data_IF_458886575885
#
_entry.id   IF_458886575885
#
_cell.length_a   1.000
_cell.length_b   1.000
_cell.length_c   1.000
_cell.angle_alpha   90.00
_cell.angle_beta   90.00
_cell.angle_gamma   90.00
#
_symmetry.space_group_name_H-M   'P 1'
#
loop_
_entity.id
_entity.type
_entity.pdbx_description
1 polymer ?
#
# COMPACT_ATOMS: atom_id res chain seq x y z
N UNK A 1 -2.27 65.84 -7.03
CA UNK A 1 -0.95 65.47 -7.22
C UNK A 1 -0.86 63.82 -7.99
N UNK A 2 -0.56 64.42 -8.99
CA UNK A 2 -0.23 63.35 -10.01
C UNK A 2 0.96 62.42 -9.79
N UNK A 3 0.75 61.40 -10.06
CA UNK A 3 2.06 60.19 -9.51
C UNK A 3 2.99 60.74 -10.42
N UNK A 4 3.12 60.88 -11.98
CA UNK A 4 4.02 61.69 -12.77
C UNK A 4 4.62 62.94 -12.21
N UNK A 5 3.77 63.63 -11.32
CA UNK A 5 4.44 65.32 -11.10
C UNK A 5 5.27 65.13 -9.54
N UNK A 6 4.57 64.13 -8.67
CA UNK A 6 5.68 63.87 -7.78
C UNK A 6 6.59 62.86 -8.06
N UNK A 7 6.95 62.04 -9.31
CA UNK A 7 8.16 61.54 -9.72
C UNK A 7 9.01 62.56 -9.79
N UNK A 8 8.59 63.37 -10.94
CA UNK A 8 9.79 64.71 -11.59
C UNK A 8 9.96 65.77 -10.60
N UNK A 9 9.09 65.89 -9.38
CA UNK A 9 9.61 66.77 -8.54
C UNK A 9 11.09 65.84 -7.43
N UNK A 10 10.63 64.52 -7.51
CA UNK A 10 11.68 64.30 -6.22
C UNK A 10 12.22 62.95 -6.88
N UNK A 11 12.99 63.02 -7.93
CA UNK A 11 14.04 62.21 -9.06
C UNK A 11 14.84 61.09 -7.41
N UNK A 12 15.21 61.18 -6.77
CA UNK A 12 15.95 60.23 -5.81
C UNK A 12 14.37 59.53 -5.49
N UNK A 13 13.75 59.76 -4.99
CA UNK A 13 12.69 58.89 -4.42
C UNK A 13 12.06 57.83 -5.48
N UNK A 14 11.87 58.28 -6.87
CA UNK A 14 11.60 57.40 -8.13
C UNK A 14 12.93 56.38 -8.16
N UNK A 15 14.08 56.81 -7.47
CA UNK A 15 15.12 55.58 -7.97
C UNK A 15 15.25 54.88 -7.05
N UNK A 16 14.91 55.20 -5.84
CA UNK A 16 14.91 54.25 -4.82
C UNK A 16 13.82 53.16 -4.89
N UNK A 17 12.33 53.74 -5.39
CA UNK A 17 11.09 52.62 -5.57
C UNK A 17 11.10 51.79 -6.64
N UNK A 18 12.37 51.85 -7.07
CA UNK A 18 12.77 51.78 -8.83
C UNK A 18 13.60 50.37 -7.78
N UNK A 19 14.99 50.84 -7.69
CA UNK A 19 15.68 49.87 -6.32
C UNK A 19 14.84 48.76 -5.93
N UNK A 20 14.10 49.17 -5.09
CA UNK A 20 13.20 48.31 -3.90
C UNK A 20 12.22 47.18 -5.15
N UNK A 21 11.58 47.76 -6.47
CA UNK A 21 11.37 46.80 -6.99
C UNK A 21 12.47 46.08 -7.63
N UNK A 22 13.04 46.03 -7.85
CA UNK A 22 14.36 45.74 -8.34
C UNK A 22 14.60 44.28 -7.26
N UNK A 23 14.97 44.73 -6.39
CA UNK A 23 15.13 43.81 -5.14
C UNK A 23 14.38 42.81 -4.98
N UNK A 24 13.05 43.57 -4.80
CA UNK A 24 11.88 42.68 -4.51
C UNK A 24 12.13 41.40 -5.42
N UNK A 25 11.91 42.39 -7.00
CA UNK A 25 11.71 41.03 -8.06
C UNK A 25 13.02 39.92 -8.20
N UNK A 26 14.40 40.34 -7.93
CA UNK A 26 15.25 39.23 -7.86
C UNK A 26 15.32 38.53 -6.77
N UNK A 27 14.52 38.85 -5.25
CA UNK A 27 14.42 38.01 -4.45
C UNK A 27 12.96 37.15 -4.64
N UNK A 28 11.87 37.50 -5.35
CA UNK A 28 10.69 36.91 -5.86
C UNK A 28 11.36 36.00 -6.36
N UNK A 29 11.77 36.09 -7.69
CA UNK A 29 12.68 35.28 -8.39
C UNK A 29 13.75 33.92 -8.18
N UNK A 30 14.13 34.37 -6.86
CA UNK A 30 15.03 33.22 -5.87
C UNK A 30 14.13 32.35 -5.46
N UNK A 31 13.05 33.16 -5.13
CA UNK A 31 11.72 31.72 -4.14
C UNK A 31 11.06 31.36 -5.23
N UNK A 32 10.78 31.48 -6.48
CA UNK A 32 9.73 30.90 -6.82
C UNK A 32 10.16 29.56 -7.69
N UNK A 33 9.45 28.68 -7.16
CA UNK A 33 9.69 27.04 -7.95
C UNK A 33 9.37 26.80 -9.13
N UNK A 34 10.60 26.53 -9.63
CA UNK A 34 10.59 26.19 -11.35
C UNK A 34 9.80 24.69 -11.56
N UNK A 35 8.53 25.02 -12.27
CA UNK A 35 7.93 23.88 -12.71
C UNK A 35 7.64 23.56 -14.45
N UNK A 36 7.66 21.87 -14.76
CA UNK A 36 7.84 21.95 -16.66
C UNK A 36 6.64 22.36 -16.90
N UNK A 37 5.10 22.00 -15.97
CA UNK A 37 4.03 22.20 -16.78
C UNK A 37 3.26 22.74 -15.47
N UNK A 38 1.79 23.71 -15.55
CA UNK A 38 1.57 24.64 -15.09
C UNK A 38 0.30 22.87 -14.52
N UNK A 39 -0.14 22.21 -12.73
CA UNK A 39 -0.23 21.69 -12.41
C UNK A 39 -1.74 21.33 -12.79
N UNK A 40 -2.38 20.68 -13.37
CA UNK A 40 -3.65 20.83 -13.95
C UNK A 40 -3.90 19.18 -13.49
N UNK A 41 -4.17 19.26 -12.22
CA UNK A 41 -4.40 17.59 -11.65
C UNK A 41 -6.13 17.52 -11.35
N UNK A 42 -6.21 16.59 -12.33
CA UNK A 42 -7.99 16.18 -12.70
C UNK A 42 -7.96 15.99 -11.08
N UNK A 43 -9.24 16.28 -10.35
CA UNK A 43 -9.79 15.33 -9.03
C UNK A 43 -10.43 14.09 -9.12
N UNK A 44 -9.17 13.05 -8.74
CA UNK A 44 -9.36 11.90 -9.14
C UNK A 44 -9.34 11.06 -7.69
N UNK A 45 -10.58 10.29 -7.73
CA UNK A 45 -10.32 9.07 -6.10
C UNK A 45 -10.07 7.27 -7.33
N UNK A 46 -9.24 7.22 -6.59
CA UNK A 46 -9.21 5.52 -6.49
C UNK A 46 -9.68 4.51 -5.88
N UNK A 47 -10.87 3.65 -6.04
CA UNK A 47 -11.08 2.53 -5.52
C UNK A 47 -10.08 1.32 -5.61
N UNK A 48 -9.39 0.90 -4.85
CA UNK A 48 -9.01 -0.50 -5.28
C UNK A 48 -9.34 -1.73 -3.92
N UNK A 49 -9.74 -2.93 -5.00
CA UNK A 49 -10.09 -4.09 -4.48
C UNK A 49 -9.39 -5.06 -4.58
N UNK A 50 -8.72 -6.32 -3.63
CA UNK A 50 -8.34 -7.49 -4.12
C UNK A 50 -8.88 -8.44 -3.98
N UNK A 51 -9.12 -9.51 -4.80
CA UNK A 51 -9.54 -10.92 -4.77
C UNK A 51 -9.07 -12.08 -4.98
N UNK A 52 -8.11 -11.98 -4.96
CA UNK A 52 -7.17 -13.24 -5.31
C UNK A 52 -7.70 -14.59 -5.89
N UNK A 53 -7.66 -15.46 -7.05
CA UNK A 53 -7.87 -16.74 -6.96
C UNK A 53 -9.52 -16.55 -8.37
N UNK A 54 -9.74 -15.23 -7.93
CA UNK A 54 -11.24 -15.08 -8.63
C UNK A 54 -10.68 -14.48 -10.23
N UNK A 55 -11.01 -15.08 -11.75
CA UNK A 55 -11.08 -14.40 -12.98
C UNK A 55 -11.71 -13.59 -12.60
N UNK A 56 -11.38 -12.33 -14.04
CA UNK A 56 -11.58 -10.81 -14.34
C UNK A 56 -13.19 -10.82 -14.49
N UNK A 57 -14.34 -12.22 -14.99
CA UNK A 57 -15.25 -11.96 -14.72
C UNK A 57 -15.87 -11.82 -13.41
N UNK A 58 -15.91 -12.95 -12.77
CA UNK A 58 -15.99 -12.82 -11.37
C UNK A 58 -16.30 -11.41 -10.58
N UNK A 59 -14.96 -11.29 -10.56
CA UNK A 59 -14.10 -10.07 -10.57
C UNK A 59 -15.42 -8.43 -11.06
N UNK A 60 -15.58 -8.59 -12.16
CA UNK A 60 -16.43 -7.53 -12.50
C UNK A 60 -17.84 -7.78 -12.09
N UNK A 61 -18.82 -8.85 -11.76
CA UNK A 61 -19.70 -8.84 -11.80
C UNK A 61 -19.91 -9.03 -10.05
N UNK A 62 -19.11 -9.60 -9.44
CA UNK A 62 -19.32 -9.55 -8.22
C UNK A 62 -18.50 -7.66 -7.01
N UNK A 63 -17.23 -7.22 -7.66
CA UNK A 63 -17.09 -6.41 -6.71
C UNK A 63 -16.78 -5.49 -7.68
N UNK A 64 -16.32 -5.17 -8.76
CA UNK A 64 -16.42 -3.86 -9.61
C UNK A 64 -17.69 -3.13 -10.02
N UNK A 65 -18.86 -4.44 -10.28
CA UNK A 65 -20.53 -3.63 -10.62
C UNK A 65 -20.84 -3.22 -9.31
N UNK A 66 -20.45 -3.60 -7.84
CA UNK A 66 -21.24 -3.50 -7.15
C UNK A 66 -20.09 -2.28 -6.39
N UNK A 67 -19.26 -1.88 -6.35
CA UNK A 67 -18.45 -0.74 -5.85
C UNK A 67 -19.23 0.69 -7.48
N UNK A 68 -18.86 0.44 -8.18
CA UNK A 68 -19.67 1.74 -9.30
C UNK A 68 -20.49 1.87 -9.08
N UNK A 69 -21.67 0.87 -8.71
CA UNK A 69 -22.79 1.18 -8.41
C UNK A 69 -22.91 1.95 -7.57
N UNK A 70 -22.29 1.73 -6.72
CA UNK A 70 -22.06 2.65 -4.63
C UNK A 70 -21.50 3.76 -5.18
N UNK A 71 -20.66 3.96 -6.43
CA UNK A 71 -19.51 5.34 -5.87
C UNK A 71 -20.60 6.19 -7.27
N UNK A 72 -21.23 6.20 -8.40
CA UNK A 72 -22.07 6.54 -9.06
C UNK A 72 -23.08 7.80 -8.57
N UNK A 73 -23.50 7.31 -6.88
CA UNK A 73 -24.02 7.87 -6.53
C UNK A 73 -23.49 9.30 -5.79
N UNK A 74 -21.99 9.77 -5.97
CA UNK A 74 -21.42 10.33 -5.26
C UNK A 74 -21.70 11.80 -6.26
N UNK A 75 -22.08 12.77 -5.41
CA UNK A 75 -22.48 14.11 -6.15
C UNK A 75 -20.89 14.76 -6.54
N UNK A 76 -20.68 15.22 -8.02
CA UNK A 76 -19.77 15.81 -8.49
C UNK A 76 -18.54 15.17 -9.43
N UNK A 77 -19.17 13.62 -9.52
CA UNK A 77 -18.79 12.72 -10.34
C UNK A 77 -18.58 13.19 -11.88
N UNK A 78 -17.68 13.34 -12.68
CA UNK A 78 -17.71 13.70 -14.05
C UNK A 78 -17.46 12.65 -14.68
N UNK A 79 -16.62 11.35 -14.29
CA UNK A 79 -16.13 10.30 -14.96
C UNK A 79 -16.06 8.89 -14.39
N UNK A 80 -16.35 7.85 -14.65
CA UNK A 80 -15.61 6.57 -14.16
C UNK A 80 -15.40 5.87 -14.94
N UNK A 81 -14.21 5.24 -14.74
CA UNK A 81 -13.37 4.02 -15.67
C UNK A 81 -13.11 3.15 -14.44
N UNK A 82 -13.96 1.74 -14.85
CA UNK A 82 -13.16 1.05 -14.25
C UNK A 82 -12.48 -0.60 -14.82
N UNK A 83 -11.54 -1.16 -14.52
CA UNK A 83 -10.44 -2.12 -14.51
C UNK A 83 -10.84 -3.49 -13.35
N UNK A 84 -11.26 -4.10 -14.67
CA UNK A 84 -10.56 -5.61 -13.61
C UNK A 84 -9.99 -6.51 -14.01
N UNK A 85 -9.18 -7.51 -13.57
CA UNK A 85 -8.14 -8.17 -13.43
C UNK A 85 -7.98 -9.32 -13.20
N UNK A 86 -7.56 -10.59 -13.22
CA UNK A 86 -7.07 -11.45 -12.31
C UNK A 86 -7.05 -11.28 -11.15
N UNK A 87 -7.18 -11.53 -10.00
CA UNK A 87 -7.25 -11.36 -8.74
C UNK A 87 -7.01 -10.02 -8.14
N UNK A 88 -7.62 -8.59 -9.04
CA UNK A 88 -7.71 -7.25 -8.57
C UNK A 88 -8.95 -6.61 -9.35
N UNK A 89 -9.34 -5.45 -9.00
CA UNK A 89 -10.13 -4.49 -9.42
C UNK A 89 -9.85 -2.99 -8.74
N UNK A 90 -9.79 -2.24 -9.84
CA UNK A 90 -9.79 -0.74 -10.19
C UNK A 90 -10.41 0.09 -10.76
N UNK A 91 -10.75 0.77 -9.55
CA UNK A 91 -12.13 2.28 -9.93
C UNK A 91 -11.59 3.04 -10.32
N UNK A 92 -11.66 4.17 -10.79
CA UNK A 92 -10.94 5.45 -11.33
C UNK A 92 -11.96 6.52 -11.37
N UNK A 93 -12.46 7.40 -10.16
CA UNK A 93 -13.27 8.41 -10.59
C UNK A 93 -12.64 9.48 -10.47
N UNK A 94 -13.49 10.28 -11.80
CA UNK A 94 -12.97 11.24 -11.84
C UNK A 94 -14.18 12.66 -11.86
N UNK A 95 -13.76 13.81 -11.04
CA UNK A 95 -14.67 14.73 -10.09
C UNK A 95 -14.39 15.96 -11.11
N UNK A 96 -15.70 16.91 -11.03
CA UNK A 96 -15.68 18.13 -11.93
C UNK A 96 -14.53 19.35 -11.10
N UNK A 97 -14.23 20.10 -11.55
CA UNK A 97 -13.26 20.95 -11.52
C UNK A 97 -13.91 21.77 -10.01
N UNK A 98 -12.76 22.01 -9.33
CA UNK A 98 -13.48 22.58 -8.34
C UNK A 98 -14.05 21.64 -7.36
N UNK A 99 -14.40 21.00 -6.94
CA UNK A 99 -15.00 19.79 -5.95
C UNK A 99 -14.17 19.85 -4.76
N UNK A 100 -14.21 20.30 -4.12
CA UNK A 100 -13.13 19.49 -2.66
C UNK A 100 -12.94 18.27 -2.60
N UNK A 101 -11.21 17.96 -2.97
CA UNK A 101 -10.85 16.55 -3.25
C UNK A 101 -11.12 15.38 -2.38
N UNK A 102 -10.81 16.30 -0.66
CA UNK A 102 -11.17 15.19 0.97
C UNK A 102 -12.77 15.64 0.69
N UNK A 103 -13.40 16.14 1.02
CA UNK A 103 -15.22 15.86 0.76
C UNK A 103 -15.43 14.81 -0.42
N UNK A 104 -15.02 14.74 -1.45
CA UNK A 104 -15.06 14.03 -1.88
C UNK A 104 -14.71 12.10 -2.05
N UNK A 105 -13.37 12.59 -1.76
CA UNK A 105 -12.85 10.98 -1.44
C UNK A 105 -13.47 10.88 0.22
N UNK A 106 -13.74 11.13 1.03
CA UNK A 106 -14.77 11.04 2.13
C UNK A 106 -16.17 10.18 1.63
N UNK A 107 -16.70 10.98 1.10
CA UNK A 107 -18.00 10.58 0.40
C UNK A 107 -17.82 9.21 -0.58
N UNK A 108 -16.81 8.77 -1.40
CA UNK A 108 -16.35 8.01 -1.85
C UNK A 108 -16.35 6.70 -0.93
N UNK A 109 -15.70 7.42 0.49
CA UNK A 109 -15.25 5.79 1.10
C UNK A 109 -16.79 5.38 1.95
N UNK A 110 -17.26 6.47 2.43
CA UNK A 110 -18.78 6.38 2.98
C UNK A 110 -19.49 5.31 1.99
N UNK A 111 -19.54 6.05 0.79
CA UNK A 111 -20.34 4.88 -0.44
C UNK A 111 -19.90 3.50 -0.53
N UNK A 112 -18.59 3.30 -0.32
CA UNK A 112 -17.89 1.84 -0.11
C UNK A 112 -18.32 1.28 1.03
N UNK A 113 -18.28 2.26 1.89
CA UNK A 113 -18.49 1.28 3.13
C UNK A 113 -19.83 0.79 3.41
N UNK A 114 -21.19 1.49 2.96
CA UNK A 114 -22.33 0.93 3.01
C UNK A 114 -22.60 -0.38 2.19
N UNK A 115 -21.71 -0.27 0.76
CA UNK A 115 -22.29 -1.86 -0.04
C UNK A 115 -21.31 -2.63 0.66
N UNK A 116 -19.93 -2.38 1.54
CA UNK A 116 -18.81 -3.56 2.04
C UNK A 116 -19.80 -4.69 2.16
N UNK A 117 -20.77 -5.14 2.72
CA UNK A 117 -21.66 -6.41 2.87
C UNK A 117 -22.19 -7.25 2.35
N UNK A 118 -22.26 -5.97 0.64
CA UNK A 118 -22.54 -7.27 -0.27
C UNK A 118 -21.77 -8.09 -1.16
N UNK A 119 -20.26 -7.10 -0.90
CA UNK A 119 -19.13 -7.67 -1.13
C UNK A 119 -18.82 -9.45 -0.84
N UNK A 120 -18.17 -9.94 -1.52
CA UNK A 120 -17.97 -11.54 -1.08
C UNK A 120 -17.24 -11.38 0.53
N UNK A 121 -17.35 -12.40 0.88
CA UNK A 121 -16.97 -12.34 2.43
C UNK A 121 -15.46 -13.03 2.55
N UNK A 122 -15.27 -13.35 1.26
CA UNK A 122 -13.37 -14.28 1.31
C UNK A 122 -12.33 -13.01 0.50
N UNK A 123 -13.17 -11.73 0.55
CA UNK A 123 -12.50 -10.57 -0.08
C UNK A 123 -10.82 -10.46 0.86
N UNK A 124 -9.40 -10.86 0.38
CA UNK A 124 -8.38 -10.61 0.84
C UNK A 124 -8.03 -9.06 1.84
N UNK A 125 -8.89 -8.41 1.80
CA UNK A 125 -8.83 -6.82 2.42
C UNK A 125 -9.95 -6.02 1.88
N UNK A 126 -10.17 -5.25 2.83
CA UNK A 126 -11.48 -4.35 2.56
C UNK A 126 -11.02 -3.63 1.49
N UNK A 127 -11.92 -2.46 0.48
CA UNK A 127 -11.91 -1.76 -0.66
C UNK A 127 -10.93 -0.63 -0.22
N UNK A 128 -9.62 -0.37 -0.93
CA UNK A 128 -8.99 0.88 -0.19
C UNK A 128 -9.82 1.95 -1.30
N UNK A 129 -9.85 3.14 -0.29
CA UNK A 129 -10.05 4.64 -0.87
C UNK A 129 -9.08 5.15 -0.88
N UNK A 130 -8.43 5.68 -2.13
CA UNK A 130 -6.90 6.55 -2.08
C UNK A 130 -7.33 7.65 -3.09
N UNK A 131 -6.68 8.91 -2.57
CA UNK A 131 -6.64 10.18 -3.69
C UNK A 131 -5.78 9.61 -4.72
N UNK A 132 -5.82 10.24 -5.69
CA UNK A 132 -4.84 9.68 -7.43
C UNK A 132 -3.68 10.32 -7.02
N UNK A 133 -2.71 11.11 -5.89
CA UNK A 133 -1.53 10.90 -5.03
C UNK A 133 -0.93 9.45 -5.01
N UNK A 134 -1.80 8.38 -5.08
CA UNK A 134 -1.56 6.83 -5.14
C UNK A 134 -0.89 6.64 -5.87
N UNK A 135 -0.75 7.39 -7.71
CA UNK A 135 -0.30 7.18 -8.94
C UNK A 135 0.85 8.43 -8.63
N UNK A 136 1.05 9.09 -7.81
CA UNK A 136 2.20 10.45 -7.78
C UNK A 136 3.31 9.60 -8.62
N UNK A 137 3.82 10.43 -10.23
CA UNK A 137 5.02 10.02 -10.72
C UNK A 137 6.50 9.47 -9.92
N UNK A 138 6.82 8.47 -9.72
CA UNK A 138 8.00 8.76 -8.44
C UNK A 138 9.09 9.30 -8.86
N UNK A 139 9.29 10.40 -8.24
CA UNK A 139 10.72 11.33 -8.61
C UNK A 139 11.73 10.56 -9.06
N UNK A 140 12.11 9.37 -7.83
CA UNK A 140 13.51 9.30 -7.80
C UNK A 140 13.01 6.75 -8.08
N UNK A 141 13.40 6.54 -8.89
CA UNK A 141 14.11 4.93 -9.07
C UNK A 141 15.15 4.28 -8.97
N UNK A 142 14.80 3.80 -7.53
CA UNK A 142 16.24 3.28 -6.96
C UNK A 142 16.28 1.53 -6.93
N UNK A 143 17.02 1.14 -7.09
CA UNK A 143 17.33 -0.21 -7.78
C UNK A 143 18.53 -1.03 -6.77
N UNK A 144 18.54 -1.82 -5.69
CA UNK A 144 19.04 -2.35 -5.05
C UNK A 144 19.51 -3.90 -5.43
N UNK A 145 20.56 -3.96 -5.90
CA UNK A 145 21.80 -5.30 -6.23
C UNK A 145 22.77 -5.43 -4.90
N UNK A 146 22.72 -7.34 -5.10
CA UNK A 146 23.74 -7.71 -4.59
C UNK A 146 24.35 -9.27 -4.96
N UNK A 147 25.59 -9.26 -4.69
CA UNK A 147 25.70 -11.04 -5.53
C UNK A 147 26.40 -11.54 -4.66
N UNK A 148 26.34 -11.11 -3.18
CA UNK A 148 26.07 -12.25 -1.99
C UNK A 148 24.83 -12.29 -0.70
N UNK A 149 23.75 -11.31 -1.22
CA UNK A 149 22.28 -11.56 -0.72
C UNK A 149 21.04 -12.40 -1.09
N UNK A 150 20.03 -12.83 -1.14
CA UNK A 150 19.25 -13.31 -1.66
C UNK A 150 18.62 -12.15 -1.86
N UNK A 151 17.19 -12.29 -3.13
CA UNK A 151 16.67 -11.38 -3.17
C UNK A 151 15.39 -11.32 -2.12
N UNK A 152 15.50 -12.35 -1.76
CA UNK A 152 14.23 -11.51 0.11
C UNK A 152 15.28 -10.89 1.33
N UNK A 153 16.13 -11.24 1.04
CA UNK A 153 17.31 -10.43 1.90
C UNK A 153 17.77 -9.10 1.65
N UNK A 154 17.51 -8.90 0.31
CA UNK A 154 18.12 -7.44 -0.35
C UNK A 154 16.21 -6.53 -0.17
N UNK A 155 15.44 -7.56 -0.28
CA UNK A 155 13.96 -6.59 -0.01
C UNK A 155 13.47 -6.55 1.30
N UNK A 156 13.83 -7.46 2.18
CA UNK A 156 13.79 -6.91 4.00
C UNK A 156 14.91 -5.86 4.24
N UNK A 157 16.04 -6.15 3.63
CA UNK A 157 16.63 -4.50 3.96
C UNK A 157 16.27 -3.20 3.37
N UNK A 158 15.52 -3.67 1.97
CA UNK A 158 14.97 -2.26 1.53
C UNK A 158 13.90 -1.50 2.22
N UNK A 159 13.07 -2.85 3.23
CA UNK A 159 11.57 -2.27 3.53
C UNK A 159 11.92 -2.05 5.35
N UNK A 160 12.78 -2.50 5.54
CA UNK A 160 13.21 -2.35 6.88
C UNK A 160 14.18 -1.09 7.57
N UNK A 161 14.96 -0.74 6.43
CA UNK A 161 15.81 -0.12 6.73
C UNK A 161 16.32 1.23 5.84
N UNK A 162 16.03 0.61 4.20
CA UNK A 162 16.19 1.66 3.47
C UNK A 162 14.89 2.56 3.60
N UNK A 163 13.69 2.37 3.27
CA UNK A 163 12.34 2.78 3.50
C UNK A 163 12.32 3.45 4.73
N UNK A 164 12.30 2.95 5.64
CA UNK A 164 12.22 3.97 6.79
C UNK A 164 12.72 4.93 7.10
N UNK A 165 14.42 5.13 6.07
CA UNK A 165 15.32 6.14 6.81
C UNK A 165 14.39 7.75 5.52
N UNK A 166 14.23 7.11 3.94
CA UNK A 166 13.92 7.78 2.78
C UNK A 166 12.61 8.67 3.64
N UNK A 167 11.40 7.70 3.92
CA UNK A 167 10.38 8.28 4.19
C UNK A 167 10.27 9.55 5.34
N UNK A 168 11.51 9.58 6.05
CA UNK A 168 11.93 10.21 6.91
C UNK A 168 12.44 11.83 6.32
N UNK A 169 12.66 12.26 5.04
CA UNK A 169 13.00 12.93 3.97
C UNK A 169 11.81 13.80 4.21
N UNK A 170 12.20 15.25 4.71
CA UNK A 170 11.33 17.02 4.02
C UNK A 170 11.12 16.59 2.57
N UNK A 171 9.36 16.19 2.29
CA UNK A 171 8.51 16.03 1.00
C UNK A 171 8.35 15.02 0.21
N UNK A 172 9.03 13.75 1.03
CA UNK A 172 8.77 12.10 0.32
C UNK A 172 7.73 12.19 1.00
N UNK A 173 6.63 11.53 0.31
CA UNK A 173 5.50 10.90 0.65
C UNK A 173 4.97 9.36 0.79
N UNK A 174 6.10 8.42 0.12
CA UNK A 174 5.91 7.57 0.28
C UNK A 174 7.20 6.52 -0.73
N UNK A 175 7.33 5.26 -0.28
CA UNK A 175 8.49 4.69 -0.89
C UNK A 175 7.68 3.30 -1.16
N UNK A 176 7.22 3.24 -2.80
CA UNK A 176 7.26 1.71 -3.19
C UNK A 176 8.00 1.01 -3.05
N UNK A 177 8.27 -0.08 -2.72
CA UNK A 177 8.85 -1.16 -3.08
C UNK A 177 8.28 -2.13 -3.62
N UNK A 178 9.20 -2.57 -5.07
CA UNK A 178 9.06 -3.90 -6.15
C UNK A 178 9.89 -4.70 -6.08
N UNK A 179 9.75 -5.42 -4.69
CA UNK A 179 10.81 -6.71 -4.70
C UNK A 179 10.19 -8.27 -4.23
N UNK A 180 10.70 -8.63 -3.32
CA UNK A 180 9.80 -10.41 -2.96
C UNK A 180 9.51 -9.95 -1.52
N UNK A 181 8.52 -10.19 -0.82
CA UNK A 181 8.14 -10.49 0.43
C UNK A 181 8.19 -11.65 0.96
N UNK A 182 8.89 -12.23 2.54
CA UNK A 182 8.73 -13.18 2.88
C UNK A 182 7.60 -13.73 3.23
N UNK A 183 7.06 -15.35 2.92
CA UNK A 183 5.98 -15.45 3.05
C UNK A 183 6.14 -17.05 3.10
N UNK A 184 5.48 -17.85 4.63
CA UNK A 184 5.53 -19.16 4.63
C UNK A 184 4.85 -20.04 3.71
N UNK A 185 5.41 -20.73 2.77
CA UNK A 185 4.39 -21.25 1.77
C UNK A 185 4.27 -22.50 2.72
N UNK A 186 3.65 -23.33 2.19
CA UNK A 186 2.46 -24.58 2.47
C UNK A 186 2.30 -25.27 1.21
N UNK A 187 2.94 -26.36 1.17
CA UNK A 187 3.32 -27.63 0.15
C UNK A 187 2.25 -28.52 0.37
N UNK A 188 1.28 -29.10 -0.46
CA UNK A 188 0.62 -30.01 0.01
C UNK A 188 0.61 -31.23 -0.99
N UNK A 189 0.83 -32.51 -0.60
CA UNK A 189 0.90 -33.90 -1.24
C UNK A 189 -0.65 -34.37 -0.83
N UNK A 190 -1.01 -33.97 -2.69
CA UNK A 190 -2.65 -34.86 -2.54
C UNK A 190 -2.61 -36.07 -2.40
N UNK A 191 -1.72 -36.95 -2.56
CA UNK A 191 -2.06 -38.59 -2.31
C UNK A 191 -2.00 -38.47 -0.94
N UNK A 192 -1.42 -38.11 0.25
CA UNK A 192 -1.20 -38.17 1.37
C UNK A 192 -2.50 -37.78 1.84
N UNK A 193 -2.69 -36.42 1.53
CA UNK A 193 -4.02 -36.15 2.16
C UNK A 193 -5.36 -37.05 2.32
N UNK A 194 -5.12 -37.21 0.51
CA UNK A 194 -6.45 -38.07 0.42
C UNK A 194 -6.30 -39.46 1.65
N UNK A 195 -4.97 -40.45 1.52
CA UNK A 195 -4.77 -41.22 2.52
C UNK A 195 -5.04 -41.15 4.49
N UNK A 196 -5.15 -39.83 4.31
CA UNK A 196 -5.14 -39.39 5.86
C UNK A 196 -6.71 -39.05 5.83
N UNK A 197 -7.58 -38.83 4.58
CA UNK A 197 -8.91 -38.49 4.85
C UNK A 197 -9.03 -37.10 5.21
N UNK A 198 -8.16 -36.31 4.85
CA UNK A 198 -7.73 -34.77 5.23
C UNK A 198 -7.96 -33.63 4.31
N UNK A 199 -8.72 -32.69 4.07
CA UNK A 199 -8.68 -31.63 2.94
C UNK A 199 -7.91 -29.94 3.67
N UNK A 200 -7.78 -29.57 2.49
CA UNK A 200 -6.97 -27.83 2.42
C UNK A 200 -8.04 -27.24 3.67
N UNK A 201 -9.58 -27.50 3.63
CA UNK A 201 -9.80 -26.76 4.83
C UNK A 201 -9.66 -27.09 6.18
N UNK A 202 -9.21 -28.70 6.53
CA UNK A 202 -8.85 -28.77 7.75
C UNK A 202 -7.85 -28.40 8.01
N UNK A 203 -6.51 -28.54 7.62
CA UNK A 203 -5.31 -27.48 7.68
C UNK A 203 -5.69 -26.42 7.82
N UNK A 204 -6.23 -25.76 6.84
CA UNK A 204 -6.68 -23.85 7.14
C UNK A 204 -7.54 -23.71 8.44
N UNK A 205 -8.10 -24.59 8.90
CA UNK A 205 -8.91 -24.71 10.45
C UNK A 205 -7.91 -24.76 11.42
N UNK A 206 -6.89 -26.08 11.18
CA UNK A 206 -5.66 -26.40 11.98
C UNK A 206 -5.18 -24.90 12.36
N UNK A 207 -4.25 -24.59 10.97
CA UNK A 207 -3.92 -22.85 11.33
C UNK A 207 -4.60 -22.15 12.02
N UNK A 208 -5.76 -21.82 11.64
CA UNK A 208 -6.02 -20.48 12.48
C UNK A 208 -6.39 -21.02 13.89
N UNK A 209 -6.38 -21.58 14.24
CA UNK A 209 -6.63 -22.72 15.18
C UNK A 209 -5.41 -22.36 16.25
N UNK A 210 -4.50 -22.82 15.84
CA UNK A 210 -2.74 -22.96 16.20
C UNK A 210 -2.06 -21.67 16.78
N UNK A 211 -1.97 -20.92 15.39
CA UNK A 211 -1.27 -19.40 14.90
C UNK A 211 -1.81 -18.55 15.53
N UNK A 212 -2.06 -18.45 16.67
CA UNK A 212 -2.96 -17.57 17.50
C UNK A 212 -1.96 -16.81 18.52
N UNK A 213 -2.16 -15.31 18.81
CA UNK A 213 -1.13 -14.89 19.83
C UNK A 213 -2.11 -14.53 21.09
N UNK A 214 -2.35 -15.60 22.21
CA UNK A 214 -3.19 -14.96 22.88
C UNK A 214 -2.62 -14.28 24.09
N UNK A 215 -3.80 -13.64 24.46
CA UNK A 215 -3.30 -12.62 25.76
C UNK A 215 -3.19 -13.75 27.02
N UNK A 216 -2.16 -13.54 27.74
CA UNK A 216 -1.88 -14.66 28.81
C UNK A 216 -2.78 -13.61 29.81
N UNK A 217 -2.63 -12.63 30.00
CA UNK A 217 -3.49 -11.78 31.13
C UNK A 217 -2.68 -11.91 32.18
N UNK A 218 -2.80 -11.27 33.53
CA UNK A 218 -1.70 -11.21 34.54
C UNK A 218 -2.20 -11.81 35.69
N UNK A 219 -1.22 -12.10 36.24
CA UNK A 219 -1.15 -12.97 37.77
C UNK A 219 -0.95 -11.55 38.93
N UNK A 220 -1.71 -11.31 39.48
CA UNK A 220 -1.69 -11.05 41.05
C UNK A 220 -1.56 -11.55 42.30
N UNK A 221 -0.31 -10.65 42.77
CA UNK A 221 0.05 -11.54 44.42
C UNK A 221 -0.29 -10.21 45.39
N UNK A 222 0.40 -10.07 46.30
CA UNK A 222 -0.03 -8.95 47.55
C UNK A 222 0.08 -8.01 46.88
N UNK A 223 2.11 -8.01 46.52
CA UNK A 223 2.69 -7.23 46.11
C UNK A 223 3.78 -7.36 44.76
N UNK A 224 3.12 -7.83 43.89
CA UNK A 224 3.71 -8.23 42.88
C UNK A 224 2.46 -8.44 41.78
N UNK A 225 3.10 -7.91 40.72
CA UNK A 225 1.94 -8.21 39.57
C UNK A 225 2.73 -8.56 38.24
N UNK A 226 2.59 -10.01 37.52
CA UNK A 226 3.11 -10.72 36.94
C UNK A 226 2.16 -10.51 35.50
N UNK A 227 2.98 -10.35 34.28
CA UNK A 227 2.12 -10.17 32.58
C UNK A 227 2.41 -11.72 32.65
N UNK A 228 1.26 -12.59 32.05
CA UNK A 228 1.71 -14.10 31.66
C UNK A 228 1.48 -13.58 29.80
N UNK A 229 2.25 -14.15 29.56
CA UNK A 229 2.55 -14.11 27.69
C UNK A 229 2.31 -15.42 27.44
N UNK A 230 1.60 -16.09 26.26
CA UNK A 230 1.65 -17.50 25.60
C UNK A 230 1.98 -17.33 24.81
N UNK A 231 3.43 -17.66 23.89
CA UNK A 231 3.76 -17.95 22.93
C UNK A 231 3.32 -18.91 22.01
N UNK A 232 2.07 -18.64 21.11
CA UNK A 232 1.51 -19.38 20.36
C UNK A 232 1.31 -19.33 18.88
N UNK A 233 2.48 -18.26 18.25
CA UNK A 233 2.61 -17.84 17.14
C UNK A 233 3.16 -18.88 16.49
N UNK A 234 3.60 -19.24 15.67
CA UNK A 234 4.55 -19.86 14.81
C UNK A 234 5.24 -19.00 13.57
N UNK A 235 6.56 -19.34 13.95
CA UNK A 235 7.40 -18.68 13.37
C UNK A 235 8.71 -18.47 12.42
N UNK A 236 9.29 -20.26 12.82
CA UNK A 236 10.03 -21.05 12.07
C UNK A 236 9.57 -22.23 11.21
N UNK A 237 10.22 -22.21 10.21
CA UNK A 237 9.39 -23.40 9.20
C UNK A 237 9.15 -24.55 10.00
N UNK A 238 10.09 -25.19 11.31
CA UNK A 238 9.70 -26.22 11.82
C UNK A 238 8.44 -26.00 12.65
N UNK A 239 8.55 -24.91 13.23
CA UNK A 239 7.25 -24.97 14.05
C UNK A 239 5.78 -25.20 12.79
N UNK A 240 6.25 -25.00 11.75
CA UNK A 240 4.76 -24.95 10.83
C UNK A 240 4.59 -26.35 10.58
N UNK A 241 6.24 -27.05 10.05
CA UNK A 241 5.72 -27.84 9.70
C UNK A 241 5.49 -29.33 10.87
N UNK A 242 5.58 -28.94 12.20
CA UNK A 242 5.33 -29.60 13.68
C UNK A 242 3.71 -29.37 14.26
N UNK A 243 2.80 -28.43 13.01
CA UNK A 243 1.27 -28.14 13.42
C UNK A 243 0.73 -29.05 13.34
N UNK A 244 0.32 -29.72 14.48
CA UNK A 244 -1.26 -30.74 14.40
C UNK A 244 -2.19 -30.28 13.75
N UNK A 245 -2.07 -31.23 12.59
CA UNK A 245 -3.54 -31.53 11.83
C UNK A 245 -4.42 -31.89 12.37
N UNK A 246 -4.63 -33.06 12.49
CA UNK A 246 -5.66 -33.90 13.83
C UNK A 246 -5.33 -34.69 14.71
N UNK A 247 -5.43 -35.54 15.48
CA UNK A 247 -5.34 -35.87 16.97
C UNK A 247 -6.47 -36.61 16.74
N UNK A 248 -6.02 -37.92 17.12
CA UNK A 248 -7.07 -39.18 17.31
C UNK A 248 -6.17 -40.05 18.40
N UNK A 249 -6.86 -40.59 19.15
CA UNK A 249 -6.54 -41.45 20.48
C UNK A 249 -5.63 -42.63 20.22
N UNK A 250 -4.63 -41.77 19.49
CA UNK A 250 -3.33 -43.07 19.21
C UNK A 250 -2.73 -42.48 17.72
N UNK A 251 -3.01 -41.42 17.20
CA UNK A 251 -2.07 -40.97 16.07
C UNK A 251 -2.30 -39.45 16.06
N UNK A 252 -1.10 -38.75 15.37
CA UNK A 252 -0.98 -37.48 15.75
C UNK A 252 -1.00 -37.33 14.19
N UNK A 253 -1.19 -36.82 12.92
CA UNK A 253 -1.34 -36.26 11.92
C UNK A 253 -0.78 -34.80 12.15
N UNK A 254 0.97 -34.69 11.53
CA UNK A 254 1.38 -33.33 11.23
C UNK A 254 1.49 -32.44 9.97
N UNK A 255 1.36 -31.35 9.74
CA UNK A 255 1.82 -30.90 8.46
C UNK A 255 2.87 -31.60 7.72
N UNK A 256 4.27 -32.00 8.31
CA UNK A 256 4.77 -32.97 7.71
C UNK A 256 4.40 -34.07 7.19
N UNK A 257 3.73 -34.91 8.14
CA UNK A 257 3.06 -35.94 7.20
C UNK A 257 2.21 -35.54 5.90
N UNK A 258 1.68 -34.77 6.02
CA UNK A 258 0.97 -34.34 4.59
C UNK A 258 1.39 -33.68 3.76
N UNK A 259 2.45 -32.83 3.68
CA UNK A 259 3.09 -31.72 3.30
C UNK A 259 4.55 -31.20 3.63
N UNK A 260 4.64 -29.73 3.47
CA UNK A 260 5.88 -28.97 4.12
C UNK A 260 5.68 -27.67 3.95
N UNK A 261 6.09 -26.86 5.22
CA UNK A 261 6.07 -25.94 5.12
C UNK A 261 8.02 -24.77 4.88
N UNK A 262 7.87 -23.94 3.89
CA UNK A 262 9.32 -23.61 3.82
C UNK A 262 8.92 -21.73 3.66
N UNK A 263 9.99 -20.80 3.75
CA UNK A 263 10.01 -19.69 3.56
C UNK A 263 10.46 -19.60 2.22
N UNK A 264 9.63 -18.71 1.28
CA UNK A 264 9.79 -18.46 0.20
C UNK A 264 9.33 -17.08 -0.05
N UNK A 265 8.75 -16.54 -1.04
CA UNK A 265 8.52 -15.03 -1.85
C UNK A 265 7.14 -15.60 -1.47
N UNK A 266 5.81 -14.53 -1.30
CA UNK A 266 4.77 -14.00 -1.44
C UNK A 266 4.21 -14.41 -2.75
N UNK A 267 5.15 -13.49 -3.63
CA UNK A 267 4.81 -13.46 -4.99
C UNK A 267 5.99 -14.12 -5.95
N UNK A 268 5.66 -15.28 -6.48
CA UNK A 268 6.61 -16.06 -7.98
C UNK A 268 6.38 -15.46 -9.15
N UNK A 269 5.30 -14.88 -9.58
CA UNK A 269 5.07 -14.33 -10.83
C UNK A 269 5.72 -12.77 -11.04
N UNK A 270 5.81 -12.18 -10.11
CA UNK A 270 6.57 -10.18 -10.44
C UNK A 270 8.31 -11.01 -10.07
N UNK A 271 8.76 -9.81 -11.10
CA UNK A 271 10.37 -9.70 -10.20
C UNK A 271 10.72 -8.67 -11.32
N UNK A 272 11.51 -7.83 -10.34
CA UNK A 272 12.50 -6.59 -11.28
C UNK A 272 14.09 -6.78 -11.54
N UNK A 273 14.04 -6.65 -12.71
CA UNK A 273 15.75 -6.82 -13.21
C UNK A 273 15.92 -5.74 -13.42
N UNK A 274 17.75 -5.41 -13.38
CA UNK A 274 18.49 -4.78 -14.06
C UNK A 274 19.41 -5.20 -14.65
N UNK A 275 19.78 -4.52 -16.03
CA UNK A 275 21.11 -5.46 -17.16
C UNK A 275 20.88 -7.36 -16.80
N UNK A 276 19.80 -7.51 -16.56
CA UNK A 276 19.38 -8.89 -16.80
C UNK A 276 19.39 -9.62 -15.10
N UNK A 277 20.32 -8.88 -14.04
CA UNK A 277 20.03 -9.12 -12.44
C UNK A 277 18.97 -8.48 -12.00
N UNK A 278 18.54 -9.75 -11.39
CA UNK A 278 17.55 -9.71 -10.36
C UNK A 278 18.10 -8.44 -9.13
N UNK A 279 16.41 -7.57 -9.11
CA UNK A 279 16.97 -6.64 -8.37
C UNK A 279 15.75 -5.97 -7.60
N UNK A 280 15.67 -5.55 -6.22
CA UNK A 280 14.65 -4.70 -5.66
C UNK A 280 14.30 -3.25 -6.40
N UNK A 281 13.30 -2.81 -7.14
CA UNK A 281 13.38 -1.77 -7.25
C UNK A 281 12.79 -0.64 -5.92
N UNK A 282 12.76 0.32 -5.66
CA UNK A 282 12.01 1.40 -5.23
C UNK A 282 11.68 2.79 -5.89
N UNK A 283 10.57 3.06 -5.32
CA UNK A 283 10.29 4.09 -6.54
C UNK A 283 9.82 5.30 -5.17
N UNK A 284 10.21 6.48 -5.36
CA UNK A 284 10.27 7.31 -4.04
C UNK A 284 9.22 8.44 -4.47
N UNK A 285 8.21 8.76 -3.66
CA UNK A 285 7.05 9.71 -4.10
C UNK A 285 7.15 10.84 -3.22
N UNK A 286 7.66 11.91 -3.90
CA UNK A 286 7.12 13.37 -3.40
C UNK A 286 5.66 13.57 -2.95
N UNK A 287 5.57 14.52 -1.61
CA UNK A 287 4.44 15.34 -1.27
C UNK A 287 3.78 16.26 -2.33
N UNK A 288 2.57 15.99 -2.55
CA UNK A 288 2.07 17.42 -3.33
C UNK A 288 2.36 18.54 -3.21
N UNK A 289 3.04 19.68 -3.88
CA UNK A 289 3.40 21.14 -3.96
C UNK A 289 4.68 21.18 -3.33
N UNK A 290 5.88 19.69 -3.18
CA UNK A 290 6.80 19.87 -3.17
C UNK A 290 8.07 20.16 -4.18
N UNK A 291 9.20 20.63 -3.88
CA UNK A 291 10.16 21.39 -5.32
C UNK A 291 10.57 19.54 -5.85
N UNK A 292 10.47 19.46 -6.96
CA UNK A 292 10.88 17.65 -7.39
C UNK A 292 11.89 18.37 -8.57
N UNK A 293 12.54 19.30 -8.53
CA UNK A 293 13.60 19.61 -8.97
C UNK A 293 14.82 20.76 -8.57
#
# INVERSE_FOLDING_TARGET
MNLSELSIKRPVFAVVCSIVIIIFGGLGYSFLGVREYPAIDPPIVNVRCSYVGANAEIIEQQVTEVLEKAVNGVQGVKNITSSSSQGSSNITVEFELGVDLERAANDVREKVSQVSGQLPQDLDAPPVVAKQDSDAEPIVFMQMQSNKRTLLEISDLAENIVQERLQTISGVSGVNIFGQRPAMRIWFDPVKLSAYRLTISDVKTALDRENIELPGGKVRGNVTELTVKAYGKLTTEEDFNNLIIRQTEGNIIRLKDIGYAIIGPENEESATRKNNVRSVNMAVVAQPGSNQV
#
